data_IF_520945460199
#
_entry.id   IF_520945460199
#
_cell.length_a   1.000
_cell.length_b   1.000
_cell.length_c   1.000
_cell.angle_alpha   90.00
_cell.angle_beta   90.00
_cell.angle_gamma   90.00
#
_symmetry.space_group_name_H-M   'P 1'
#
loop_
_entity.id
_entity.type
_entity.pdbx_description
1 polymer ?
#
# COMPACT_ATOMS: atom_id res chain seq x y z
N UNK A 1 -8.74 0.28 7.89
CA UNK A 1 -8.43 1.99 8.86
C UNK A 1 -7.01 2.62 8.43
N UNK A 2 -5.89 2.50 7.75
CA UNK A 2 -5.72 3.37 7.33
C UNK A 2 -6.00 4.59 6.71
N UNK A 3 -7.12 4.29 5.35
CA UNK A 3 -7.76 4.79 4.87
C UNK A 3 -8.75 6.27 5.88
N UNK A 4 -9.33 5.56 6.42
CA UNK A 4 -10.38 5.93 7.85
C UNK A 4 -9.85 6.73 8.37
N UNK A 5 -8.35 6.86 9.05
CA UNK A 5 -7.36 7.58 9.34
C UNK A 5 -7.18 8.66 8.43
N UNK A 6 -6.92 8.41 7.35
CA UNK A 6 -6.64 9.86 6.85
C UNK A 6 -8.02 10.49 6.61
N UNK A 7 -9.14 10.09 6.72
CA UNK A 7 -10.61 10.77 6.51
C UNK A 7 -10.67 11.55 7.89
N UNK A 8 -10.26 10.86 8.90
CA UNK A 8 -9.97 11.84 10.42
C UNK A 8 -9.31 12.44 10.65
N UNK A 9 -8.58 12.50 9.97
CA UNK A 9 -7.43 14.16 9.39
C UNK A 9 -6.23 13.74 9.85
N UNK A 10 -5.68 11.93 10.28
CA UNK A 10 -4.43 11.85 10.21
C UNK A 10 -3.48 12.59 9.53
N UNK A 11 -1.99 12.54 10.27
CA UNK A 11 -1.18 13.02 9.16
C UNK A 11 -0.70 12.22 8.28
N UNK A 12 -0.84 12.82 7.01
CA UNK A 12 -0.27 11.65 5.39
C UNK A 12 1.08 11.25 5.15
N UNK A 13 1.32 10.39 5.14
CA UNK A 13 2.38 9.61 4.82
C UNK A 13 3.18 9.82 3.34
N UNK A 14 4.38 10.06 3.07
CA UNK A 14 4.71 10.49 2.06
C UNK A 14 4.39 9.28 0.75
N UNK A 15 4.16 8.08 0.66
CA UNK A 15 3.81 7.07 0.11
C UNK A 15 3.13 5.58 1.10
N UNK A 16 2.44 5.55 0.63
CA UNK A 16 2.12 3.70 0.95
C UNK A 16 2.22 2.31 0.18
N UNK A 17 3.29 1.82 0.71
CA UNK A 17 3.55 0.33 0.17
C UNK A 17 1.90 -0.92 0.51
N UNK A 18 1.11 -0.74 0.10
CA UNK A 18 -0.28 -1.32 -0.25
C UNK A 18 -0.21 -2.89 -0.59
N UNK A 19 0.53 -3.92 -0.09
CA UNK A 19 0.73 -5.43 -0.72
C UNK A 19 0.28 -6.27 0.08
N UNK A 20 -0.81 -6.34 1.25
CA UNK A 20 -1.57 -7.16 1.26
C UNK A 20 -1.81 -8.80 0.34
N UNK A 21 -1.50 -9.79 0.91
CA UNK A 21 -2.18 -11.49 0.10
C UNK A 21 -2.78 -12.00 1.34
N UNK A 22 -3.74 -12.39 0.23
CA UNK A 22 -4.64 -13.39 1.08
C UNK A 22 -5.89 -13.12 -0.28
N UNK A 23 -7.15 -13.95 0.25
CA UNK A 23 -8.48 -14.28 -0.68
C UNK A 23 -9.72 -13.31 -0.21
N UNK A 24 -9.09 -12.48 1.01
CA UNK A 24 -10.49 -12.08 2.00
C UNK A 24 -10.11 -10.60 2.06
N UNK A 25 -10.60 -9.70 1.41
CA UNK A 25 -10.05 -8.07 1.78
C UNK A 25 -9.20 -8.03 1.24
N UNK A 26 -7.77 -8.35 0.51
CA UNK A 26 -7.17 -7.90 0.09
C UNK A 26 -7.08 -7.18 -1.44
N UNK A 27 -7.39 -7.99 -2.26
CA UNK A 27 -7.70 -7.29 -3.47
C UNK A 27 -8.37 -6.16 -3.29
N UNK A 28 -9.46 -5.84 -2.28
CA UNK A 28 -10.43 -4.85 -2.24
C UNK A 28 -9.95 -3.46 -1.44
N UNK A 29 -9.04 -3.89 -0.55
CA UNK A 29 -8.37 -2.92 0.04
C UNK A 29 -7.28 -2.25 -0.46
N UNK A 30 -6.41 -2.85 -1.38
CA UNK A 30 -5.59 -2.54 -2.52
C UNK A 30 -6.25 -1.17 -3.64
N UNK A 31 -7.28 -2.30 -3.76
CA UNK A 31 -8.27 -1.33 -5.00
C UNK A 31 -9.26 0.03 -4.20
N UNK A 32 -9.22 -0.14 -3.15
CA UNK A 32 -9.97 1.08 -2.15
C UNK A 32 -8.93 2.16 -2.47
N UNK A 33 -7.61 1.34 -1.80
CA UNK A 33 -6.01 2.45 -1.91
C UNK A 33 -5.89 2.88 -3.05
N UNK A 34 -6.34 2.67 -4.07
CA UNK A 34 -5.23 3.23 -5.17
C UNK A 34 -6.40 4.08 -5.78
N UNK A 35 -7.83 3.97 -5.29
CA UNK A 35 -9.34 4.71 -6.00
C UNK A 35 -9.78 5.67 -4.91
N UNK A 36 -8.90 5.81 -3.67
CA UNK A 36 -9.01 6.62 -2.58
C UNK A 36 -9.20 8.38 -3.14
N UNK A 37 -10.15 9.08 -2.93
CA UNK A 37 -10.18 10.79 -2.85
C UNK A 37 -8.90 11.01 -2.22
N UNK A 38 -8.49 10.74 -1.39
CA UNK A 38 -7.20 11.35 -0.48
C UNK A 38 -5.73 11.35 -1.80
N UNK A 39 -5.92 10.48 -2.94
CA UNK A 39 -4.97 10.67 -3.61
C UNK A 39 -3.64 10.17 -2.80
N UNK A 40 -3.46 9.80 -2.07
CA UNK A 40 -1.98 9.12 -1.74
C UNK A 40 -1.20 8.38 -2.78
N UNK A 41 0.09 8.85 -2.95
CA UNK A 41 1.32 7.68 -3.53
C UNK A 41 1.12 6.21 -3.07
N UNK A 42 1.17 5.39 -4.14
CA UNK A 42 1.16 4.32 -3.50
C UNK A 42 1.71 3.59 -4.68
N UNK A 43 2.30 2.44 -3.81
CA UNK A 43 2.28 1.08 -4.96
C UNK A 43 1.36 -0.30 -4.53
N UNK A 44 1.03 -0.72 -5.26
CA UNK A 44 0.14 -1.97 -4.83
C UNK A 44 0.74 -3.09 -5.85
N UNK A 45 0.49 -4.50 -5.73
CA UNK A 45 0.56 -5.69 -6.14
C UNK A 45 -0.95 -6.07 -6.41
N UNK A 46 -1.73 -5.88 -8.13
CA UNK A 46 -2.88 -6.06 -7.94
C UNK A 46 -3.65 -7.75 -8.01
N UNK A 47 -4.91 -8.26 -7.52
CA UNK A 47 -5.32 -8.99 -6.84
C UNK A 47 -4.85 -10.06 -5.99
N UNK A 48 -4.37 -11.35 -5.84
CA UNK A 48 -4.51 -12.07 -4.37
C UNK A 48 -3.13 -11.76 -4.08
N UNK A 49 -2.23 -11.13 -4.72
CA UNK A 49 -0.99 -11.96 -4.22
C UNK A 49 -0.12 -10.65 -3.43
N UNK A 50 0.86 -10.81 -2.84
CA UNK A 50 1.49 -9.87 -1.49
C UNK A 50 1.99 -10.40 -0.78
N UNK A 51 2.47 -10.06 0.63
CA UNK A 51 3.00 -10.27 1.45
C UNK A 51 4.40 -9.61 2.14
N UNK A 52 4.50 -10.10 3.19
CA UNK A 52 6.12 -9.27 3.45
C UNK A 52 6.99 -9.07 3.07
N UNK A 53 7.70 -10.24 2.09
CA UNK A 53 8.84 -10.09 1.02
C UNK A 53 9.10 -9.70 0.00
N UNK A 54 7.34 -9.36 -0.33
CA UNK A 54 7.25 -8.39 -1.23
C UNK A 54 7.65 -6.76 -0.80
N UNK A 55 7.04 -6.59 0.34
CA UNK A 55 6.80 -5.36 0.99
C UNK A 55 8.24 -4.75 1.36
N UNK A 56 9.04 -5.85 1.54
CA UNK A 56 10.51 -5.74 1.96
C UNK A 56 11.41 -5.41 0.83
N UNK A 57 11.20 -6.27 0.08
CA UNK A 57 11.87 -6.30 -1.17
C UNK A 57 11.60 -4.57 -1.72
N UNK A 58 10.33 -3.91 -1.88
CA UNK A 58 9.92 -3.03 -2.41
C UNK A 58 10.93 -1.80 -1.54
N UNK A 59 10.38 -1.64 -0.36
CA UNK A 59 11.24 -0.57 0.53
C UNK A 59 12.47 -1.06 0.64
N UNK A 60 13.06 -2.02 0.58
CA UNK A 60 14.56 -1.65 -0.39
C UNK A 60 15.36 -1.29 -1.24
N UNK A 61 14.05 -1.36 -2.12
CA UNK A 61 14.97 -1.06 -3.58
C UNK A 61 14.75 0.33 -3.47
N UNK A 62 13.92 0.81 -2.82
CA UNK A 62 13.60 2.64 -2.32
C UNK A 62 14.89 3.18 -1.77
N UNK A 63 15.03 2.09 -0.73
CA UNK A 63 16.08 2.75 -0.47
C UNK A 63 17.52 3.08 -0.28
N UNK A 64 17.62 2.35 -1.69
CA UNK A 64 19.27 2.78 -2.08
C UNK A 64 19.37 2.76 -3.49
N UNK A 65 20.37 3.11 -4.30
CA UNK A 65 20.36 3.15 -5.51
C UNK A 65 21.43 1.81 -6.25
N UNK A 66 22.15 0.88 -5.59
CA UNK A 66 22.38 0.05 -5.60
C UNK A 66 21.97 -0.97 -5.43
N UNK A 67 21.64 -2.00 -6.84
CA UNK A 67 21.18 -3.13 -6.63
C UNK A 67 21.85 -3.99 -6.36
#
# INVERSE_FOLDING_TARGET
RLLEMIEEGAPRPAAVIGVPVGFVGAMESKEALAEHASGLEHLIVRGRRGGSAIAAAAINAIASEEE
#
